data_IF_999903883915
#
_entry.id   IF_999903883915
#
_cell.length_a   1.000
_cell.length_b   1.000
_cell.length_c   1.000
_cell.angle_alpha   90.00
_cell.angle_beta   90.00
_cell.angle_gamma   90.00
#
_symmetry.space_group_name_H-M   'P 1'
#
loop_
_entity.id
_entity.type
_entity.pdbx_description
1 polymer ?
#
# COMPACT_ATOMS: atom_id res chain seq x y z
N UNK A 1 -4.33 8.88 0.55
CA UNK A 1 -5.04 7.72 0.70
C UNK A 1 -4.01 6.83 1.33
N UNK A 2 -2.53 6.56 0.72
CA UNK A 2 -1.67 5.66 1.21
C UNK A 2 -1.13 6.02 2.74
N UNK A 3 -1.15 6.94 3.07
CA UNK A 3 -0.30 7.65 4.66
C UNK A 3 -1.84 7.03 5.30
N UNK A 4 -2.99 7.68 5.63
CA UNK A 4 -3.68 7.29 6.58
C UNK A 4 -3.76 5.90 6.44
N UNK A 5 -3.79 4.84 5.46
CA UNK A 5 -3.88 3.55 5.69
C UNK A 5 -2.32 2.94 5.83
N UNK A 6 -1.33 2.84 5.76
CA UNK A 6 -0.18 3.10 6.51
C UNK A 6 -0.21 3.49 8.18
N UNK A 7 -0.93 4.49 8.48
CA UNK A 7 -1.02 5.16 9.64
C UNK A 7 -2.07 4.43 10.65
N UNK A 8 -3.17 3.60 9.73
CA UNK A 8 -4.74 3.19 10.71
C UNK A 8 -3.97 1.68 10.70
N UNK A 9 -2.96 1.20 9.64
CA UNK A 9 -2.51 -0.18 9.51
C UNK A 9 -1.49 -0.01 11.30
N UNK A 10 -0.84 0.74 11.20
CA UNK A 10 0.30 0.65 12.43
C UNK A 10 -0.31 0.33 13.61
N UNK A 11 -1.57 1.37 13.89
CA UNK A 11 -1.97 1.90 15.14
C UNK A 11 -2.85 0.51 15.38
N UNK A 12 -3.27 -0.81 14.12
CA UNK A 12 -4.43 -1.84 13.98
C UNK A 12 -3.07 -2.74 14.50
N UNK A 13 -2.22 -3.08 14.13
CA UNK A 13 -0.54 -3.52 14.57
C UNK A 13 -0.59 -3.67 15.85
N UNK A 14 -0.91 -2.03 16.16
CA UNK A 14 -0.25 -1.80 17.79
C UNK A 14 -0.87 -2.46 18.67
N UNK A 15 -2.63 -2.73 18.11
CA UNK A 15 -3.72 -3.35 19.36
C UNK A 15 -3.87 -4.73 19.38
N UNK A 16 -3.40 -5.67 17.48
CA UNK A 16 -3.19 -6.42 17.49
C UNK A 16 -1.86 -7.09 18.60
N UNK A 17 -0.66 -6.76 19.03
CA UNK A 17 0.24 -7.09 19.46
C UNK A 17 -0.35 -7.01 21.38
N UNK A 18 -0.86 -6.29 20.91
CA UNK A 18 -1.54 -6.05 22.60
C UNK A 18 -2.48 -6.88 22.99
N UNK A 19 -3.43 -7.30 22.25
CA UNK A 19 -4.61 -8.50 22.40
C UNK A 19 -3.73 -9.20 22.05
N UNK A 20 -2.76 -10.20 22.17
CA UNK A 20 -1.64 -11.56 21.39
C UNK A 20 -0.76 -11.55 22.61
N UNK A 21 -0.22 -10.41 23.48
CA UNK A 21 0.21 -10.41 24.60
C UNK A 21 0.11 -10.42 25.86
N UNK A 22 -1.15 -10.06 25.73
CA UNK A 22 -2.10 -10.48 26.63
C UNK A 22 -2.79 -12.17 26.55
N UNK A 23 -2.74 -12.77 25.75
CA UNK A 23 -3.10 -14.07 25.65
C UNK A 23 -2.11 -14.95 25.22
N UNK A 24 -0.83 -14.59 25.75
CA UNK A 24 0.61 -15.15 25.24
C UNK A 24 0.95 -16.03 24.18
N UNK A 25 0.35 -15.05 22.97
CA UNK A 25 0.25 -15.80 21.33
C UNK A 25 0.89 -14.86 20.64
N UNK A 26 2.11 -14.17 21.33
CA UNK A 26 2.84 -13.45 20.36
C UNK A 26 3.49 -13.61 19.11
N UNK A 27 3.76 -15.05 19.38
CA UNK A 27 4.23 -15.74 17.98
C UNK A 27 3.52 -15.90 16.47
N UNK A 28 2.02 -15.50 16.92
CA UNK A 28 0.99 -15.57 15.98
C UNK A 28 0.90 -13.91 14.93
N UNK A 29 1.30 -13.42 15.60
CA UNK A 29 1.61 -11.92 15.00
C UNK A 29 2.31 -11.48 13.41
N UNK A 30 2.89 -12.12 13.22
CA UNK A 30 3.91 -12.03 12.10
C UNK A 30 2.53 -12.74 10.59
N UNK A 31 1.91 -13.66 11.04
CA UNK A 31 1.20 -13.98 10.39
C UNK A 31 -0.54 -13.82 10.30
N UNK A 32 -0.85 -12.79 11.38
CA UNK A 32 -2.21 -12.23 10.96
C UNK A 32 -1.75 -10.91 10.57
N UNK A 33 -0.65 -10.11 11.16
CA UNK A 33 -0.54 -9.00 10.34
C UNK A 33 -0.50 -8.51 8.74
N UNK A 34 -0.64 -9.88 8.11
CA UNK A 34 -0.54 -9.85 6.64
C UNK A 34 -1.64 -9.07 5.69
N UNK A 35 -2.84 -9.08 6.34
CA UNK A 35 -4.20 -8.87 5.78
C UNK A 35 -5.10 -8.47 7.07
N UNK A 36 -4.39 -7.39 7.80
CA UNK A 36 -4.93 -6.98 9.08
C UNK A 36 -6.25 -6.07 8.72
N UNK A 37 -5.58 -5.44 8.06
CA UNK A 37 -6.84 -4.38 6.99
C UNK A 37 -6.43 -4.99 6.18
N UNK A 38 -8.34 -4.44 4.94
CA UNK A 38 -8.05 -4.52 3.17
C UNK A 38 -9.45 -3.27 3.40
N UNK A 39 -9.02 -3.24 1.93
CA UNK A 39 -10.01 -2.13 1.55
C UNK A 39 -11.49 -3.05 1.39
N UNK A 40 -12.45 -1.92 2.11
CA UNK A 40 -13.86 -2.46 1.48
C UNK A 40 -13.92 -2.85 -0.29
N UNK A 41 -14.79 -3.41 -0.19
CA UNK A 41 -15.17 -4.17 -1.56
C UNK A 41 -16.70 -3.03 -1.69
N UNK A 42 -17.25 -2.81 -0.76
CA UNK A 42 -18.87 -1.97 -0.96
C UNK A 42 -18.77 -0.84 0.05
N UNK A 43 -19.40 0.21 -0.65
CA UNK A 43 -19.45 1.45 0.70
C UNK A 43 -20.44 1.25 1.72
N UNK A 44 -21.17 0.68 1.63
CA UNK A 44 -21.64 0.24 2.50
C UNK A 44 -21.08 -0.83 3.66
N UNK A 45 -19.93 -1.53 3.70
CA UNK A 45 -18.62 -1.59 4.50
C UNK A 45 -17.93 -0.65 5.21
N UNK A 46 -18.08 0.55 4.51
CA UNK A 46 -17.34 1.53 5.66
C UNK A 46 -15.93 1.61 4.20
N UNK A 47 -14.94 2.65 4.43
CA UNK A 47 -13.79 2.81 3.89
C UNK A 47 -12.77 1.56 4.00
N UNK A 48 -12.89 0.59 5.02
CA UNK A 48 -11.98 -0.48 5.09
C UNK A 48 -12.31 -1.72 6.41
N UNK A 49 -12.05 -2.68 6.11
CA UNK A 49 -12.29 -3.44 6.70
C UNK A 49 -11.21 -4.88 7.71
N UNK A 50 -11.28 -4.79 8.96
CA UNK A 50 -10.24 -5.29 9.73
C UNK A 50 -11.04 -7.05 9.62
N UNK A 51 -10.35 -7.99 9.09
CA UNK A 51 -10.45 -9.65 9.28
C UNK A 51 -10.24 -10.41 10.28
N UNK A 52 -9.09 -9.72 10.83
CA UNK A 52 -8.62 -10.20 11.86
C UNK A 52 -9.12 -11.21 13.15
N UNK A 53 -10.27 -10.46 13.44
CA UNK A 53 -10.91 -11.58 14.59
C UNK A 53 -11.27 -12.85 14.40
N UNK A 54 -11.70 -13.21 13.08
CA UNK A 54 -12.28 -14.35 12.47
C UNK A 54 -10.73 -15.86 12.59
N UNK A 55 -9.66 -15.04 12.30
CA UNK A 55 -8.40 -16.04 12.78
C UNK A 55 -8.10 -16.09 13.98
N UNK A 56 -7.82 -15.09 14.98
CA UNK A 56 -8.59 -14.88 16.39
C UNK A 56 -9.24 -16.35 17.02
N UNK A 57 -10.19 -16.01 16.61
CA UNK A 57 -11.27 -16.55 16.93
C UNK A 57 -10.52 -18.49 16.95
N UNK A 58 -10.09 -19.04 15.87
CA UNK A 58 -9.43 -20.31 15.70
C UNK A 58 -8.30 -20.47 16.82
N UNK A 59 -7.70 -19.34 16.91
CA UNK A 59 -6.17 -19.08 17.79
C UNK A 59 -6.79 -19.11 19.03
N UNK A 60 -8.08 -18.55 19.49
CA UNK A 60 -8.51 -18.00 21.41
C UNK A 60 -9.37 -19.36 21.31
N UNK A 61 -10.18 -20.04 20.32
CA UNK A 61 -11.23 -20.81 20.57
C UNK A 61 -12.47 -20.10 21.49
N UNK A 62 -12.75 -19.18 20.56
CA UNK A 62 -14.19 -18.13 21.36
C UNK A 62 -14.56 -17.80 19.97
N UNK A 63 -16.34 -17.45 20.32
CA UNK A 63 -16.74 -16.93 19.61
C UNK A 63 -16.21 -15.60 18.37
N UNK A 64 -16.40 -15.22 17.04
CA UNK A 64 -15.76 -14.51 16.66
C UNK A 64 -16.20 -13.21 16.93
N UNK A 65 -17.37 -12.86 17.30
CA UNK A 65 -18.02 -11.52 17.73
C UNK A 65 -17.64 -11.16 19.18
N UNK A 66 -17.42 -12.16 20.21
CA UNK A 66 -16.88 -11.60 21.25
C UNK A 66 -15.28 -10.82 21.42
N UNK A 67 -14.40 -12.13 20.08
CA UNK A 67 -13.22 -11.22 20.01
C UNK A 67 -13.27 -9.56 19.50
N UNK A 68 -14.18 -9.76 18.74
CA UNK A 68 -14.45 -8.30 17.59
C UNK A 68 -15.05 -7.55 19.03
N UNK A 69 -15.82 -7.93 19.64
CA UNK A 69 -16.19 -6.41 20.68
C UNK A 69 -14.69 -6.07 21.56
N UNK A 70 -14.08 -7.29 21.95
CA UNK A 70 -12.96 -7.22 22.73
C UNK A 70 -11.70 -5.87 22.27
N UNK A 71 -11.74 -6.25 20.80
CA UNK A 71 -10.66 -5.89 19.93
C UNK A 71 -11.43 -4.54 19.57
N UNK A 72 -12.32 -3.96 19.31
CA UNK A 72 -13.23 -2.94 19.36
C UNK A 72 -12.72 -1.78 20.95
N UNK A 73 -13.33 -2.39 21.93
CA UNK A 73 -12.61 -1.97 23.21
C UNK A 73 -11.36 -1.80 23.26
N UNK A 74 -10.48 -2.42 22.39
CA UNK A 74 -8.93 -1.78 22.30
C UNK A 74 -8.87 -0.89 22.03
N UNK A 75 -9.25 -0.77 20.58
CA UNK A 75 -9.14 0.43 19.94
C UNK A 75 -9.78 1.37 19.57
N UNK A 76 -10.83 1.43 20.89
CA UNK A 76 -11.24 3.01 21.31
C UNK A 76 -10.54 3.69 21.96
N UNK A 77 -9.91 2.87 23.35
CA UNK A 77 -8.85 3.23 23.99
C UNK A 77 -7.82 4.15 23.35
N UNK A 78 -7.24 3.81 21.77
CA UNK A 78 -6.15 4.19 21.51
C UNK A 78 -6.39 5.45 20.56
N UNK A 79 -6.53 6.87 21.08
CA UNK A 79 -6.43 8.12 21.21
C UNK A 79 -6.12 8.27 18.88
N UNK A 80 -5.18 7.55 19.23
CA UNK A 80 -5.06 7.84 17.31
C UNK A 80 -6.10 7.16 16.67
N UNK A 81 -6.09 6.48 16.83
CA UNK A 81 -7.58 5.60 16.17
C UNK A 81 -8.92 6.47 16.39
N UNK A 82 -9.31 7.16 17.68
CA UNK A 82 -10.26 7.85 17.65
C UNK A 82 -10.09 9.11 16.88
N UNK A 83 -8.96 9.80 16.29
CA UNK A 83 -8.81 10.50 15.47
C UNK A 83 -9.00 10.56 14.48
N UNK A 84 -8.53 9.19 13.72
CA UNK A 84 -8.87 9.25 12.06
C UNK A 84 -10.29 8.00 11.86
N UNK A 85 -10.75 7.15 12.64
CA UNK A 85 -12.13 6.57 12.59
C UNK A 85 -13.34 7.34 12.95
N UNK A 86 -14.55 7.42 12.23
CA UNK A 86 -15.32 7.91 12.62
C UNK A 86 -16.19 6.74 13.20
N UNK A 87 -16.02 5.60 12.53
CA UNK A 87 -17.21 4.33 13.31
C UNK A 87 -16.30 3.13 13.02
N UNK A 88 -16.59 2.25 13.90
CA UNK A 88 -16.00 1.06 13.82
C UNK A 88 -17.33 -0.10 14.09
N UNK A 89 -17.87 -0.47 13.42
CA UNK A 89 -18.96 -1.35 13.33
C UNK A 89 -18.61 -3.08 13.08
N UNK A 90 -18.87 -4.05 14.12
CA UNK A 90 -19.08 -5.72 13.60
C UNK A 90 -19.44 -5.63 13.07
N UNK A 91 -19.54 -6.49 11.98
CA UNK A 91 -20.12 -6.73 10.61
C UNK A 91 -20.25 -8.38 10.34
N UNK A 92 -21.20 -8.92 9.69
CA UNK A 92 -21.22 -10.48 10.09
C UNK A 92 -20.77 -11.60 10.74
N UNK A 93 -19.70 -12.44 10.17
CA UNK A 93 -19.48 -13.68 11.71
C UNK A 93 -18.16 -12.87 12.44
N UNK A 94 -17.96 -11.66 12.39
CA UNK A 94 -16.84 -11.09 13.34
C UNK A 94 -15.86 -10.59 12.07
N UNK A 95 -16.39 -9.61 11.29
CA UNK A 95 -15.28 -8.07 10.53
C UNK A 95 -15.78 -7.14 11.17
N UNK A 96 -14.41 -5.98 11.09
CA UNK A 96 -15.10 -5.36 11.67
C UNK A 96 -14.96 -4.35 10.29
N UNK A 97 -15.91 -3.38 10.27
CA UNK A 97 -15.91 -2.40 9.56
C UNK A 97 -15.56 -0.94 9.91
N UNK A 98 -14.70 0.00 9.00
CA UNK A 98 -13.69 1.04 9.38
C UNK A 98 -14.30 1.91 8.57
N UNK A 99 -14.83 3.06 9.19
CA UNK A 99 -15.46 4.58 8.37
C UNK A 99 -14.49 5.39 9.19
N UNK A 100 -13.97 6.20 8.32
CA UNK A 100 -12.54 7.29 8.42
C UNK A 100 -13.92 8.76 8.42
N UNK A 101 -13.30 9.49 9.36
CA UNK A 101 -13.84 10.63 9.61
C UNK A 101 -13.49 11.65 8.22
N UNK A 102 -14.32 12.67 7.72
CA UNK A 102 -14.24 12.91 5.97
C UNK A 102 -13.40 14.45 6.59
N UNK A 103 -12.92 14.66 7.74
CA UNK A 103 -12.41 15.84 8.24
C UNK A 103 -10.71 15.00 7.85
N UNK A 104 -10.44 14.05 7.93
CA UNK A 104 -9.16 13.24 7.45
C UNK A 104 -8.91 13.10 5.96
N UNK A 105 -10.32 12.77 5.92
CA UNK A 105 -10.07 12.86 3.99
C UNK A 105 -10.20 13.93 3.21
N UNK A 106 -10.08 15.07 4.28
CA UNK A 106 -10.53 16.57 3.33
C UNK A 106 -8.88 16.88 3.45
N UNK A 107 -8.28 16.71 4.81
CA UNK A 107 -6.96 17.40 5.07
C UNK A 107 -5.96 16.41 4.50
N UNK A 108 -5.73 14.81 3.89
CA UNK A 108 -5.43 14.52 3.30
C UNK A 108 -5.32 14.29 1.60
N UNK A 109 -6.22 14.97 1.10
CA UNK A 109 -6.73 15.82 -0.25
C UNK A 109 -5.82 16.76 -0.08
N UNK A 110 -6.27 17.86 0.59
CA UNK A 110 -5.73 19.40 0.61
C UNK A 110 -3.86 19.18 0.98
N UNK A 111 -3.50 17.91 1.57
CA UNK A 111 -2.23 18.64 1.38
C UNK A 111 -1.51 17.30 0.19
N UNK A 112 -2.39 16.69 -0.74
CA UNK A 112 -2.00 15.79 -1.73
C UNK A 112 -1.93 16.99 -2.92
N UNK A 113 -3.12 18.05 -3.01
CA UNK A 113 -2.99 19.37 -3.74
C UNK A 113 -1.94 20.35 -3.58
N UNK A 114 -1.68 20.50 -2.48
CA UNK A 114 -0.06 21.18 -1.76
C UNK A 114 0.83 20.77 -2.48
N UNK A 115 1.04 19.40 -2.72
CA UNK A 115 1.95 18.42 -2.60
C UNK A 115 2.07 18.73 -4.51
N UNK A 116 3.75 19.23 -4.72
CA UNK A 116 4.39 19.14 -6.38
C UNK A 116 4.24 17.79 -6.77
N UNK A 117 3.94 16.85 -5.97
CA UNK A 117 4.06 15.24 -6.43
C UNK A 117 2.63 14.81 -6.42
N UNK A 118 1.53 15.27 -6.16
CA UNK A 118 0.46 14.93 -6.15
C UNK A 118 0.28 14.24 -4.71
N UNK A 119 1.13 13.64 -3.74
CA UNK A 119 0.89 13.22 -2.50
C UNK A 119 1.99 11.88 -2.64
N UNK A 120 2.53 11.78 -3.98
CA UNK A 120 3.21 10.59 -4.24
C UNK A 120 4.30 10.80 -3.43
N UNK A 121 4.33 9.58 -2.38
CA UNK A 121 5.59 9.44 -1.31
C UNK A 121 6.61 9.34 -2.07
N UNK A 122 8.12 10.03 -1.47
CA UNK A 122 9.81 9.61 -2.61
C UNK A 122 9.63 8.20 -1.82
N UNK A 123 10.48 7.75 -2.13
CA UNK A 123 11.11 5.90 -1.68
C UNK A 123 12.43 6.71 -1.13
N UNK A 124 12.46 7.78 0.23
CA UNK A 124 14.02 7.58 0.99
C UNK A 124 14.55 6.35 0.86
N UNK A 125 15.22 6.39 0.37
CA UNK A 125 16.26 5.27 1.05
C UNK A 125 17.42 6.19 1.84
N UNK A 126 17.51 5.20 3.00
CA UNK A 126 18.41 5.89 3.51
C UNK A 126 19.75 6.13 3.03
N UNK A 127 19.99 7.64 2.61
CA UNK A 127 21.37 8.16 2.31
C UNK A 127 22.74 7.44 2.84
N UNK A 128 22.35 6.93 3.87
CA UNK A 128 23.18 5.78 4.27
C UNK A 128 23.88 4.71 4.30
N UNK A 129 23.28 4.09 3.20
CA UNK A 129 23.57 3.08 2.71
C UNK A 129 24.59 2.90 1.85
N UNK A 130 25.04 4.09 0.98
CA UNK A 130 25.80 3.91 -0.03
C UNK A 130 25.03 3.56 -1.42
N UNK A 131 24.23 3.24 -1.27
CA UNK A 131 23.36 2.56 -2.32
C UNK A 131 23.05 3.56 -3.52
N UNK A 132 23.15 3.74 -4.89
CA UNK A 132 22.55 4.93 -5.50
C UNK A 132 20.99 4.65 -5.77
N UNK A 133 21.07 5.93 -6.07
CA UNK A 133 19.27 6.08 -6.36
C UNK A 133 18.63 6.15 -7.39
N UNK A 134 20.29 6.04 -8.92
CA UNK A 134 19.87 5.61 -9.98
C UNK A 134 19.42 5.12 -10.36
N UNK A 135 18.28 4.83 -11.07
CA UNK A 135 17.36 3.55 -12.36
C UNK A 135 17.80 3.45 -13.65
N UNK A 136 18.29 2.82 -13.84
CA UNK A 136 18.33 2.45 -15.55
C UNK A 136 16.81 1.95 -16.49
N UNK A 137 16.60 2.44 -17.19
CA UNK A 137 15.85 2.17 -17.82
C UNK A 137 15.70 1.69 -18.88
N UNK A 138 15.57 0.54 -19.81
CA UNK A 138 15.99 0.67 -21.14
C UNK A 138 15.19 0.45 -22.00
N UNK A 139 14.62 0.73 -22.77
CA UNK A 139 13.58 0.91 -23.86
C UNK A 139 13.71 1.79 -25.41
N UNK A 140 13.10 0.82 -26.10
CA UNK A 140 13.43 1.75 -27.71
C UNK A 140 13.85 0.84 -28.29
N UNK A 141 14.13 -0.49 -28.79
CA UNK A 141 15.41 -0.21 -29.64
C UNK A 141 15.02 -0.65 -30.55
N UNK A 142 14.70 0.31 -31.63
CA UNK A 142 14.12 0.32 -32.93
C UNK A 142 15.40 -0.21 -33.90
N UNK A 143 15.26 -0.90 -34.82
CA UNK A 143 16.61 -1.49 -36.01
C UNK A 143 16.34 0.16 -36.52
N UNK A 144 18.16 0.28 -37.07
CA UNK A 144 17.70 1.88 -38.13
C UNK A 144 18.08 1.52 -39.23
N UNK A 145 18.00 -0.06 -39.62
CA UNK A 145 17.84 -0.53 -41.28
C UNK A 145 16.71 -0.39 -41.76
N UNK A 146 15.32 -0.13 -40.76
CA UNK A 146 13.90 -0.24 -40.41
C UNK A 146 13.07 0.66 -40.02
N UNK A 147 11.93 1.10 -40.57
CA UNK A 147 10.73 1.50 -40.62
C UNK A 147 10.24 1.42 -38.43
N UNK A 148 9.89 2.51 -38.14
CA UNK A 148 9.35 2.22 -36.57
C UNK A 148 7.72 1.55 -37.24
N UNK A 149 7.29 0.89 -36.24
CA UNK A 149 6.05 0.59 -36.32
C UNK A 149 5.33 0.50 -35.00
N UNK A 150 4.45 0.34 -34.55
CA UNK A 150 3.62 0.50 -33.53
C UNK A 150 3.90 -0.27 -32.16
N UNK A 151 4.41 -1.39 -32.23
CA UNK A 151 5.67 -2.38 -31.31
C UNK A 151 6.53 -1.11 -30.94
N UNK A 152 7.11 -0.49 -31.73
CA UNK A 152 8.30 0.16 -30.75
C UNK A 152 7.79 1.41 -30.27
N UNK A 153 6.55 2.24 -30.83
CA UNK A 153 5.90 2.88 -30.21
C UNK A 153 5.38 2.72 -28.85
N UNK A 154 5.10 1.52 -28.17
CA UNK A 154 4.43 1.20 -27.48
C UNK A 154 5.38 0.64 -26.27
N UNK A 155 6.88 -0.18 -26.90
CA UNK A 155 7.76 0.19 -25.74
C UNK A 155 8.06 1.49 -25.25
N UNK A 156 8.44 2.24 -26.08
CA UNK A 156 8.77 3.99 -25.72
C UNK A 156 7.62 4.09 -25.09
N UNK A 157 6.62 4.14 -24.89
CA UNK A 157 5.99 4.87 -24.30
C UNK A 157 5.81 4.25 -22.71
N UNK A 158 5.72 2.87 -22.91
CA UNK A 158 5.96 2.32 -21.44
C UNK A 158 7.20 2.36 -20.88
N UNK A 159 8.05 2.65 -21.30
CA UNK A 159 9.63 2.37 -20.74
C UNK A 159 9.75 4.46 -20.24
N UNK A 160 9.07 5.49 -20.82
CA UNK A 160 9.14 7.00 -20.52
C UNK A 160 8.50 6.78 -19.50
N UNK A 161 7.14 6.50 -19.40
CA UNK A 161 6.40 6.04 -18.55
C UNK A 161 6.69 5.73 -17.27
N UNK A 162 7.43 4.71 -17.03
CA UNK A 162 8.05 4.08 -16.07
C UNK A 162 9.53 4.76 -15.77
N UNK A 163 9.96 5.58 -16.64
CA UNK A 163 10.78 6.29 -16.27
C UNK A 163 10.94 7.57 -15.04
N UNK A 164 9.45 8.55 -15.99
CA UNK A 164 8.65 9.17 -15.03
C UNK A 164 8.46 8.91 -13.67
N UNK A 165 7.39 7.46 -13.50
CA UNK A 165 7.52 7.30 -12.63
C UNK A 165 8.15 7.28 -11.57
N UNK A 166 9.83 6.35 -11.44
CA UNK A 166 10.98 6.83 -10.92
C UNK A 166 11.70 7.56 -10.59
N UNK A 167 11.79 8.81 -11.83
CA UNK A 167 11.67 10.47 -11.15
C UNK A 167 10.91 10.80 -10.22
N UNK A 168 9.11 10.85 -10.12
CA UNK A 168 8.49 11.12 -9.42
C UNK A 168 8.69 10.67 -7.99
N UNK A 169 8.90 9.45 -8.04
CA UNK A 169 9.37 8.69 -6.33
C UNK A 169 10.37 9.89 -6.05
N UNK A 170 11.56 10.11 -6.77
CA UNK A 170 12.78 10.43 -6.13
C UNK A 170 13.92 9.79 -6.51
N UNK A 171 13.98 8.88 -7.98
CA UNK A 171 15.18 8.40 -7.99
C UNK A 171 15.70 9.11 -9.32
N UNK A 172 17.08 8.97 -9.19
CA UNK A 172 17.46 9.40 -11.31
C UNK A 172 17.53 8.57 -11.99
N UNK A 173 16.60 8.56 -12.79
CA UNK A 173 15.92 8.06 -13.80
C UNK A 173 17.05 7.94 -15.09
N UNK A 174 17.90 7.35 -15.30
CA UNK A 174 18.04 7.13 -16.69
C UNK A 174 17.67 6.50 -17.80
N UNK A 175 16.81 7.31 -18.85
CA UNK A 175 16.61 6.30 -20.16
C UNK A 175 17.69 6.15 -20.59
N UNK A 176 17.21 4.65 -20.96
CA UNK A 176 18.99 4.03 -22.46
C UNK A 176 18.16 3.16 -23.25
N UNK A 177 18.73 3.71 -24.82
CA UNK A 177 17.82 3.50 -25.93
C UNK A 177 18.72 2.92 -26.81
N UNK A 178 19.28 1.25 -26.87
CA UNK A 178 19.72 0.75 -27.57
C UNK A 178 19.08 0.45 -29.26
N UNK A 179 19.98 1.16 -30.10
CA UNK A 179 20.14 1.35 -31.44
C UNK A 179 20.52 -0.28 -32.33
N UNK A 180 19.59 -0.95 -32.66
CA UNK A 180 19.96 -2.37 -33.26
C UNK A 180 20.52 -1.82 -34.34
N UNK A 181 21.95 -2.96 -34.62
CA UNK A 181 22.18 -2.73 -36.17
C UNK A 181 21.84 -3.43 -36.73
N UNK A 182 22.00 -3.71 -38.05
CA UNK A 182 21.07 -4.65 -39.04
C UNK A 182 21.47 -6.16 -39.05
N UNK A 183 20.62 -6.92 -38.30
CA UNK A 183 20.72 -8.19 -38.36
C UNK A 183 20.52 -8.82 -39.56
N UNK A 184 21.61 -9.39 -40.45
CA UNK A 184 21.57 -9.79 -41.77
C UNK A 184 21.34 -11.30 -41.44
N UNK A 185 19.81 -11.55 -41.96
CA UNK A 185 19.70 -13.18 -41.71
C UNK A 185 20.64 -13.80 -42.56
N UNK A 186 21.57 -14.87 -42.03
CA UNK A 186 22.66 -15.74 -43.27
C UNK A 186 21.46 -16.89 -42.83
N UNK A 187 21.15 -16.90 -44.36
CA UNK A 187 19.77 -18.07 -44.62
C UNK A 187 20.75 -19.29 -45.05
#
# INVERSE_FOLDING_TARGET
>A
MLIIFKELTKQFEQSLLDSLEKNDKKGEFEILRKNLITQSSKEEFGDYQCNVCLSLSKIYKKNPRDISNDFINLLNKNKSIAKLCKSLEIAGPGFINIKLKDEVLINEIKSNIQCNRAGIPLIRKDLDSGLSNKVIVDFSSPNIAKEMHVGHLRSTIIGDSISRIFELRGYEAVSYTHLRAHETKWH
#
